data_IF_064707316968
#
_entry.id   IF_064707316968
#
_cell.length_a   1.000
_cell.length_b   1.000
_cell.length_c   1.000
_cell.angle_alpha   90.00
_cell.angle_beta   90.00
_cell.angle_gamma   90.00
#
_symmetry.space_group_name_H-M   'P 1'
#
loop_
_entity.id
_entity.type
_entity.pdbx_description
1 polymer ?
#
# COMPACT_ATOMS: atom_id res chain seq x y z
N UNK A 1 13.93 -18.17 18.85
CA UNK A 1 13.04 -19.38 18.22
C UNK A 1 11.70 -18.66 18.28
N UNK A 2 11.56 -17.49 18.61
CA UNK A 2 10.30 -16.56 19.31
C UNK A 2 9.94 -15.63 17.58
N UNK A 3 11.06 -15.39 16.82
CA UNK A 3 10.94 -14.80 15.63
C UNK A 3 10.18 -14.86 14.48
N UNK A 4 10.18 -16.69 14.78
CA UNK A 4 9.60 -17.80 13.38
C UNK A 4 8.06 -17.61 13.80
N UNK A 5 8.28 -18.07 15.38
CA UNK A 5 6.51 -18.27 15.80
C UNK A 5 5.14 -17.51 15.60
N UNK A 6 6.20 -16.12 15.73
CA UNK A 6 4.86 -15.13 15.80
C UNK A 6 4.48 -14.16 14.67
N UNK A 7 5.42 -14.36 13.66
CA UNK A 7 4.51 -14.03 12.23
C UNK A 7 5.29 -14.86 10.91
N UNK A 8 4.46 -15.69 10.66
CA UNK A 8 4.37 -16.80 8.97
C UNK A 8 5.22 -16.08 8.17
N UNK A 9 6.33 -15.48 8.33
CA UNK A 9 6.73 -14.94 6.88
C UNK A 9 8.58 -15.79 6.10
N UNK A 10 8.54 -15.00 5.03
CA UNK A 10 9.71 -15.60 4.01
C UNK A 10 11.04 -15.55 4.83
N UNK A 11 11.95 -16.20 4.26
CA UNK A 11 13.27 -16.09 5.21
C UNK A 11 13.85 -14.75 4.43
N UNK A 12 13.53 -13.44 3.50
CA UNK A 12 13.79 -12.69 3.07
C UNK A 12 13.49 -11.88 4.49
N UNK A 13 12.15 -11.70 5.15
CA UNK A 13 11.95 -10.90 5.92
C UNK A 13 12.57 -11.25 7.11
N UNK A 14 12.79 -12.69 7.50
CA UNK A 14 13.60 -13.17 8.43
C UNK A 14 15.09 -12.61 8.84
N UNK A 15 15.34 -12.63 7.76
CA UNK A 15 17.38 -12.16 7.53
C UNK A 15 16.90 -11.08 7.91
N UNK A 16 16.49 -9.62 7.23
CA UNK A 16 16.34 -8.42 7.89
C UNK A 16 16.15 -8.25 9.28
N UNK A 17 15.12 -8.82 9.99
CA UNK A 17 14.99 -8.54 11.52
C UNK A 17 15.65 -9.29 12.15
N UNK A 18 16.60 -10.68 11.83
CA UNK A 18 17.48 -10.81 12.17
C UNK A 18 19.05 -9.73 12.46
N UNK A 19 18.69 -9.16 11.24
CA UNK A 19 19.73 -8.39 11.57
C UNK A 19 19.42 -6.96 12.33
N UNK A 20 18.03 -6.36 12.23
CA UNK A 20 17.60 -5.31 12.93
C UNK A 20 17.73 -5.18 14.24
N UNK A 21 16.57 -6.27 14.49
CA UNK A 21 16.74 -6.90 15.81
C UNK A 21 17.84 -7.54 16.94
N UNK A 22 18.79 -8.06 16.06
CA UNK A 22 19.95 -8.93 17.10
C UNK A 22 21.28 -9.18 16.22
N UNK A 23 21.29 -8.05 14.98
CA UNK A 23 22.30 -7.66 14.80
C UNK A 23 23.03 -8.66 14.18
N UNK A 24 22.43 -9.87 13.83
CA UNK A 24 23.11 -11.18 13.45
C UNK A 24 23.14 -10.97 11.68
N UNK A 25 23.97 -10.77 11.12
CA UNK A 25 24.12 -10.91 9.67
C UNK A 25 24.64 -12.29 9.08
N UNK A 26 23.43 -12.68 8.13
CA UNK A 26 23.36 -14.17 7.57
C UNK A 26 22.75 -14.37 6.13
N UNK A 27 23.92 -14.51 5.17
CA UNK A 27 23.41 -15.37 3.99
C UNK A 27 21.75 -15.43 4.10
N UNK A 28 20.60 -14.84 3.50
CA UNK A 28 19.29 -15.41 3.60
C UNK A 28 19.19 -16.79 2.97
N UNK A 29 19.54 -17.00 1.86
CA UNK A 29 20.12 -18.44 1.71
C UNK A 29 20.66 -19.37 2.51
N UNK A 30 21.06 -19.29 3.61
CA UNK A 30 21.20 -19.73 4.50
C UNK A 30 20.20 -19.77 6.15
N UNK A 31 19.46 -18.89 5.86
CA UNK A 31 18.37 -18.50 6.61
C UNK A 31 17.43 -19.78 5.89
N UNK A 32 16.76 -19.73 4.87
CA UNK A 32 16.36 -20.36 3.90
C UNK A 32 16.46 -21.48 4.36
N UNK A 33 17.67 -22.46 4.38
CA UNK A 33 18.30 -23.86 4.81
C UNK A 33 17.66 -24.25 6.66
N UNK A 34 18.08 -23.01 7.31
CA UNK A 34 17.86 -23.55 8.32
C UNK A 34 15.82 -22.88 8.65
N UNK A 35 15.36 -22.33 7.69
CA UNK A 35 13.89 -22.49 8.02
C UNK A 35 13.14 -23.81 7.06
N UNK A 36 13.90 -24.38 6.40
CA UNK A 36 13.91 -26.07 5.75
C UNK A 36 13.74 -27.11 6.93
N UNK A 37 15.33 -26.84 7.47
CA UNK A 37 15.43 -28.01 8.13
C UNK A 37 14.33 -28.01 10.01
N UNK A 38 14.13 -27.11 9.96
CA UNK A 38 13.49 -26.78 11.14
C UNK A 38 11.97 -26.69 10.70
N UNK A 39 11.57 -27.38 9.81
CA UNK A 39 10.13 -27.49 9.01
C UNK A 39 9.33 -26.03 8.54
N UNK A 40 9.86 -24.93 9.12
CA UNK A 40 9.06 -23.85 9.03
C UNK A 40 8.93 -22.86 7.69
N UNK A 41 7.52 -22.93 7.01
CA UNK A 41 7.06 -22.30 5.62
C UNK A 41 6.32 -21.52 6.35
N UNK A 42 6.79 -20.59 4.80
CA UNK A 42 5.77 -19.38 4.59
C UNK A 42 4.53 -19.45 3.79
N UNK A 43 3.25 -18.98 5.00
CA UNK A 43 2.16 -19.45 3.97
C UNK A 43 2.18 -18.26 3.08
N UNK A 44 2.54 -17.22 3.19
CA UNK A 44 2.27 -15.82 2.48
C UNK A 44 2.72 -16.08 0.88
N UNK A 45 1.58 -15.48 -0.11
CA UNK A 45 1.62 -15.27 -1.97
C UNK A 45 2.12 -16.69 -2.14
N UNK A 46 0.97 -17.53 -2.24
CA UNK A 46 0.87 -18.60 -3.11
C UNK A 46 0.68 -18.19 -4.17
N UNK A 47 1.48 -19.14 -5.32
CA UNK A 47 1.34 -18.60 -6.87
C UNK A 47 0.05 -18.52 -7.65
N UNK A 48 -0.58 -17.96 -7.36
CA UNK A 48 -1.79 -17.74 -8.66
C UNK A 48 -1.68 -17.47 -9.68
N UNK A 49 -2.59 -18.01 -11.05
CA UNK A 49 -2.55 -17.34 -11.57
C UNK A 49 -3.58 -16.41 -12.26
N UNK A 50 -3.63 -15.32 -13.09
CA UNK A 50 -4.59 -14.51 -13.06
C UNK A 50 -5.39 -14.51 -14.55
N UNK A 51 -6.39 -14.30 -14.77
CA UNK A 51 -7.10 -14.12 -15.71
C UNK A 51 -7.51 -12.87 -16.05
N UNK A 52 -7.20 -11.95 -16.81
CA UNK A 52 -7.76 -10.55 -16.88
C UNK A 52 -8.99 -10.33 -17.69
N UNK A 53 -10.09 -10.00 -16.92
CA UNK A 53 -11.15 -9.27 -17.83
C UNK A 53 -11.20 -8.25 -18.00
N UNK A 54 -11.47 -8.28 -19.60
CA UNK A 54 -11.80 -6.59 -20.22
C UNK A 54 -13.04 -6.37 -19.47
N UNK A 55 -12.40 -4.93 -19.34
CA UNK A 55 -13.80 -4.07 -18.65
C UNK A 55 -14.33 -2.87 -19.84
N UNK A 56 -15.50 -3.49 -20.15
CA UNK A 56 -16.26 -2.25 -21.45
C UNK A 56 -16.09 -1.16 -21.17
N UNK A 57 -16.30 0.00 -22.55
CA UNK A 57 -16.38 0.91 -22.54
C UNK A 57 -17.31 1.99 -22.16
N UNK A 58 -18.06 2.83 -21.13
CA UNK A 58 -18.67 3.72 -20.68
C UNK A 58 -17.79 5.13 -21.60
N UNK A 59 -18.21 5.67 -22.58
CA UNK A 59 -17.96 7.10 -23.62
C UNK A 59 -18.30 8.18 -22.80
N UNK A 60 -19.34 8.36 -21.07
CA UNK A 60 -19.88 9.95 -21.06
C UNK A 60 -19.33 9.90 -20.03
N UNK A 61 -18.64 11.43 -20.49
CA UNK A 61 -17.64 12.49 -19.38
C UNK A 61 -17.28 12.40 -18.33
N UNK A 62 -15.55 12.25 -18.70
CA UNK A 62 -14.22 11.70 -18.16
C UNK A 62 -13.22 12.69 -18.20
N UNK A 63 -13.16 13.47 -16.90
CA UNK A 63 -11.98 14.12 -16.64
C UNK A 63 -11.00 13.47 -16.25
N UNK A 64 -10.41 12.76 -17.63
CA UNK A 64 -9.00 11.72 -16.74
C UNK A 64 -8.08 13.15 -17.56
N UNK A 65 -6.74 13.03 -16.16
CA UNK A 65 -6.07 13.76 -16.24
C UNK A 65 -4.74 12.77 -16.91
N UNK A 66 -3.58 13.62 -17.44
CA UNK A 66 -2.56 12.83 -18.40
C UNK A 66 -2.29 12.04 -17.33
N UNK A 67 -1.38 10.69 -17.50
CA UNK A 67 -0.52 9.85 -16.87
C UNK A 67 0.91 10.50 -16.40
N UNK A 68 1.21 11.62 -16.00
CA UNK A 68 2.02 12.47 -15.23
C UNK A 68 3.30 11.60 -14.83
N UNK A 69 2.73 10.27 -13.77
CA UNK A 69 3.72 9.99 -13.02
C UNK A 69 4.55 8.57 -14.09
N UNK A 70 3.64 8.41 -14.65
CA UNK A 70 4.48 7.59 -16.29
C UNK A 70 5.44 6.70 -15.84
N UNK A 71 4.78 5.84 -14.36
CA UNK A 71 6.05 4.43 -13.89
C UNK A 71 6.99 4.85 -12.98
N UNK A 72 7.03 6.44 -13.36
CA UNK A 72 8.76 6.58 -12.36
C UNK A 72 7.85 6.79 -10.96
N UNK A 73 8.03 5.55 -10.34
CA UNK A 73 7.69 5.26 -8.92
C UNK A 73 8.50 5.66 -7.97
N UNK A 74 9.97 6.66 -8.19
CA UNK A 74 10.97 6.70 -7.30
C UNK A 74 10.46 8.53 -6.96
N UNK A 75 10.50 8.99 -5.42
CA UNK A 75 10.43 10.40 -5.99
C UNK A 75 11.95 10.55 -5.18
N UNK A 76 12.79 11.96 -5.13
CA UNK A 76 13.74 12.49 -4.66
C UNK A 76 13.84 12.86 -3.27
N UNK A 77 12.46 12.98 -3.02
CA UNK A 77 12.07 13.34 -1.46
C UNK A 77 10.85 12.93 -1.15
N UNK A 78 10.40 13.15 0.00
CA UNK A 78 9.11 12.99 0.93
C UNK A 78 7.88 14.12 0.20
N UNK A 79 6.66 13.51 0.08
CA UNK A 79 5.46 14.49 -0.09
C UNK A 79 5.85 15.09 -1.77
N UNK A 80 6.94 14.31 -2.37
CA UNK A 80 6.83 15.14 -4.25
C UNK A 80 5.72 13.93 -4.99
N UNK A 81 5.95 12.19 -4.53
CA UNK A 81 5.04 11.59 -5.66
C UNK A 81 4.05 10.55 -4.90
N UNK A 82 3.19 11.08 -4.33
CA UNK A 82 2.09 10.31 -3.61
C UNK A 82 1.01 8.94 -4.88
N UNK A 83 0.93 7.98 -4.15
CA UNK A 83 -0.05 7.48 -4.89
C UNK A 83 -1.39 6.98 -4.07
N UNK A 84 -2.75 6.97 -4.57
CA UNK A 84 -3.59 6.42 -4.11
C UNK A 84 -4.72 5.51 -4.74
N UNK A 85 -5.52 4.87 -4.12
CA UNK A 85 -6.14 3.55 -4.64
C UNK A 85 -7.25 3.41 -3.26
N UNK A 86 -8.59 2.79 -3.92
CA UNK A 86 -9.57 2.01 -2.89
C UNK A 86 -9.52 0.30 -3.23
N UNK A 87 -9.42 0.03 -2.46
CA UNK A 87 -9.33 -1.73 -2.40
C UNK A 87 -10.82 -2.16 -1.76
N UNK A 88 -11.46 -3.27 -1.64
CA UNK A 88 -12.45 -3.85 -1.06
C UNK A 88 -11.45 -5.13 -0.28
N UNK A 89 -11.50 -4.92 1.11
CA UNK A 89 -11.55 -5.96 2.11
C UNK A 89 -12.82 -6.81 2.53
N UNK A 90 -12.58 -8.06 3.19
CA UNK A 90 -13.50 -8.72 3.33
C UNK A 90 -13.45 -9.10 4.55
N UNK A 91 -14.61 -9.28 5.48
CA UNK A 91 -14.87 -10.25 6.87
C UNK A 91 -15.58 -10.67 6.56
N UNK A 92 -16.26 -12.23 7.15
CA UNK A 92 -17.13 -13.17 7.40
C UNK A 92 -18.20 -13.13 6.66
N UNK A 93 -18.85 -11.97 7.73
CA UNK A 93 -20.14 -10.96 7.14
C UNK A 93 -20.39 -10.17 6.26
N UNK A 94 -18.99 -10.42 5.26
CA UNK A 94 -19.32 -8.80 4.62
C UNK A 94 -18.07 -8.10 3.80
N UNK A 95 -18.23 -6.58 3.07
CA UNK A 95 -16.67 -6.36 2.60
C UNK A 95 -17.37 -4.38 3.08
N UNK A 96 -16.09 -4.18 3.58
CA UNK A 96 -15.48 -2.67 3.03
C UNK A 96 -14.71 -2.43 2.11
N UNK A 97 -14.25 -1.24 1.96
CA UNK A 97 -13.85 -0.24 1.10
C UNK A 97 -12.69 0.59 1.55
N UNK A 98 -11.22 0.45 1.79
CA UNK A 98 -10.31 0.88 1.97
C UNK A 98 -9.92 2.08 1.00
N UNK A 99 -9.48 2.96 1.17
CA UNK A 99 -8.73 4.44 0.73
C UNK A 99 -7.53 4.45 1.01
N UNK A 100 -6.38 4.60 0.57
CA UNK A 100 -4.88 4.62 0.97
C UNK A 100 -3.89 5.93 0.40
N UNK A 101 -3.68 6.83 1.20
CA UNK A 101 -2.50 7.44 0.16
C UNK A 101 -0.88 7.00 0.75
N UNK A 102 -0.28 6.72 -0.50
CA UNK A 102 1.01 6.13 -0.09
C UNK A 102 2.33 6.81 -0.64
N UNK A 103 3.15 7.37 0.04
CA UNK A 103 4.60 8.22 -0.34
C UNK A 103 5.03 6.82 -1.12
N UNK A 104 6.06 7.43 -2.30
CA UNK A 104 6.47 6.63 -3.03
C UNK A 104 8.11 7.17 -2.62
N UNK A 105 8.40 8.03 -2.05
CA UNK A 105 9.39 8.33 -1.32
C UNK A 105 10.44 7.26 -0.43
N UNK A 106 9.17 6.75 0.36
CA UNK A 106 9.72 5.26 1.47
C UNK A 106 9.10 4.68 1.64
N UNK A 107 7.93 4.83 0.81
CA UNK A 107 6.67 4.09 0.56
C UNK A 107 5.70 3.80 2.12
N UNK A 108 5.75 4.75 2.86
CA UNK A 108 4.70 4.73 3.92
C UNK A 108 3.63 5.47 3.30
N UNK A 109 2.76 4.75 3.97
CA UNK A 109 1.12 4.88 4.13
C UNK A 109 1.17 6.08 4.92
N UNK A 110 0.68 7.30 4.41
CA UNK A 110 0.76 8.61 5.01
C UNK A 110 -0.52 8.68 5.86
N UNK A 111 -1.79 7.78 5.04
CA UNK A 111 -3.16 7.81 5.37
C UNK A 111 -3.98 6.84 5.06
N UNK A 112 -5.02 6.53 5.09
CA UNK A 112 -6.00 5.58 5.18
C UNK A 112 -7.58 6.03 5.68
N UNK A 113 -8.61 5.67 4.52
CA UNK A 113 -10.10 5.74 4.96
C UNK A 113 -10.85 4.25 5.13
N UNK A 114 -11.65 4.07 5.85
CA UNK A 114 -12.72 3.00 5.47
C UNK A 114 -14.13 2.98 5.73
N UNK A 115 -14.32 2.42 4.42
CA UNK A 115 -16.07 2.89 4.35
C UNK A 115 -16.89 1.42 3.68
N UNK A 116 -18.21 1.92 4.23
CA UNK A 116 -19.58 0.64 3.71
C UNK A 116 -19.46 0.82 2.01
N UNK A 117 -19.05 1.77 1.69
CA UNK A 117 -19.56 2.66 0.16
C UNK A 117 -18.09 2.89 -0.19
N UNK A 118 -18.23 2.58 -1.77
CA UNK A 118 -17.22 2.75 -2.53
C UNK A 118 -17.40 4.09 -3.36
N UNK A 119 -17.38 5.56 -2.69
CA UNK A 119 -17.84 6.63 -2.67
C UNK A 119 -16.80 7.99 -3.08
N UNK A 120 -17.13 9.12 -3.70
CA UNK A 120 -16.34 10.17 -3.14
C UNK A 120 -15.92 10.60 -2.34
N UNK A 121 -16.84 10.13 -1.01
CA UNK A 121 -16.55 10.66 0.31
C UNK A 121 -15.38 9.95 0.84
N UNK A 122 -15.57 8.27 0.46
CA UNK A 122 -14.16 7.90 1.16
C UNK A 122 -12.88 8.22 0.86
N UNK A 123 -12.75 8.48 -0.59
CA UNK A 123 -11.38 9.51 -0.93
C UNK A 123 -11.41 10.59 -0.53
N UNK A 124 -12.30 11.40 -0.40
CA UNK A 124 -12.00 12.99 0.27
C UNK A 124 -11.44 13.22 1.90
N UNK A 125 -12.42 12.01 2.09
CA UNK A 125 -11.92 11.78 3.63
C UNK A 125 -10.84 11.60 3.97
N UNK A 126 -10.08 10.60 2.90
CA UNK A 126 -8.70 10.06 3.12
C UNK A 126 -7.62 11.44 2.70
N UNK A 127 -7.81 12.09 1.74
CA UNK A 127 -7.13 12.81 1.06
C UNK A 127 -6.98 14.18 2.58
N UNK A 128 -8.13 14.47 2.62
CA UNK A 128 -7.94 15.66 3.87
C UNK A 128 -7.37 15.30 4.75
N UNK A 129 -6.75 14.06 5.42
CA UNK A 129 -6.07 13.87 6.16
C UNK A 129 -4.54 13.61 6.02
N UNK A 130 -3.82 13.71 5.03
CA UNK A 130 -2.84 14.24 4.47
C UNK A 130 -2.53 15.61 3.95
N UNK A 131 -3.64 16.25 3.41
CA UNK A 131 -3.27 17.45 2.85
C UNK A 131 -4.14 18.69 3.65
N UNK A 132 -4.85 18.50 5.05
CA UNK A 132 -5.31 19.46 5.67
C UNK A 132 -4.41 20.60 7.00
N UNK A 133 -3.23 19.50 6.90
CA UNK A 133 -2.42 20.03 7.77
C UNK A 133 -1.34 20.75 7.26
N UNK A 134 -1.28 20.78 5.87
CA UNK A 134 -0.41 21.30 5.09
C UNK A 134 -0.18 21.35 3.33
N UNK A 135 0.10 21.98 2.45
CA UNK A 135 0.03 22.12 1.04
C UNK A 135 1.34 21.66 0.76
N UNK A 136 0.89 20.58 0.00
CA UNK A 136 2.20 20.21 -0.83
C UNK A 136 2.40 20.32 -2.97
N UNK A 137 3.49 20.73 -2.94
CA UNK A 137 3.39 20.77 -4.67
C UNK A 137 4.17 19.15 -4.84
N UNK A 138 2.49 18.73 -5.08
CA UNK A 138 2.80 17.38 -5.39
C UNK A 138 2.83 16.50 -6.39
N UNK A 139 2.66 15.48 -7.05
CA UNK A 139 2.14 14.69 -7.92
C UNK A 139 1.00 13.69 -7.26
N UNK A 140 -0.14 13.56 -7.08
CA UNK A 140 -0.77 12.32 -6.56
C UNK A 140 -1.83 11.64 -7.66
N UNK A 141 -1.22 10.45 -7.71
CA UNK A 141 -1.43 9.18 -8.75
C UNK A 141 -2.78 8.57 -8.27
N UNK A 142 -3.57 8.41 -9.32
CA UNK A 142 -4.50 7.59 -8.97
C UNK A 142 -5.53 6.58 -10.17
N UNK A 143 -5.86 5.45 -9.72
CA UNK A 143 -6.61 4.97 -11.07
C UNK A 143 -7.43 5.49 -11.33
N UNK A 144 -8.23 5.33 -12.64
CA UNK A 144 -9.56 5.42 -13.14
C UNK A 144 -10.59 5.67 -12.98
N UNK A 145 -10.36 5.18 -11.45
CA UNK A 145 -12.09 4.94 -10.51
C UNK A 145 -12.81 6.22 -10.78
N UNK A 146 -14.51 6.12 -11.25
CA UNK A 146 -14.83 6.97 -10.81
C UNK A 146 -15.38 7.89 -9.62
N UNK A 147 -15.13 7.27 -8.41
CA UNK A 147 -14.03 8.61 -7.43
C UNK A 147 -13.08 9.70 -7.84
N UNK A 148 -12.29 8.93 -8.55
CA UNK A 148 -11.06 9.68 -8.89
C UNK A 148 -11.42 11.12 -10.23
N UNK A 149 -12.32 10.51 -10.75
CA UNK A 149 -13.00 11.31 -12.05
C UNK A 149 -14.03 12.42 -11.55
N UNK A 150 -14.00 12.65 -10.61
CA UNK A 150 -15.36 13.76 -10.07
C UNK A 150 -14.63 15.15 -10.30
N UNK A 151 -15.96 15.99 -10.31
CA UNK A 151 -15.28 17.13 -10.48
C UNK A 151 -14.84 18.10 -9.14
N UNK A 152 -15.47 17.71 -7.93
CA UNK A 152 -14.94 17.95 -6.42
C UNK A 152 -13.60 16.79 -6.10
N UNK A 153 -13.03 15.94 -6.72
CA UNK A 153 -11.78 15.74 -6.52
C UNK A 153 -10.56 16.79 -7.12
N UNK A 154 -10.96 16.29 -8.25
CA UNK A 154 -10.10 17.38 -9.40
C UNK A 154 -9.84 18.70 -8.85
N UNK A 155 -10.83 19.62 -8.75
CA UNK A 155 -11.16 21.03 -8.19
C UNK A 155 -10.45 21.21 -6.38
N UNK A 156 -10.76 20.07 -6.30
CA UNK A 156 -10.41 20.25 -4.34
C UNK A 156 -8.71 19.95 -4.38
N UNK A 157 -7.79 19.00 -5.28
CA UNK A 157 -7.09 18.79 -5.77
C UNK A 157 -5.87 19.99 -6.41
N UNK A 158 -6.54 20.79 -7.32
CA UNK A 158 -6.26 21.99 -8.31
C UNK A 158 -6.04 23.35 -6.76
N UNK A 159 -7.26 23.15 -6.33
CA UNK A 159 -6.89 24.17 -5.26
C UNK A 159 -5.52 24.43 -4.53
N UNK A 160 -5.42 22.59 -3.67
CA UNK A 160 -4.32 22.11 -3.17
C UNK A 160 -2.64 22.55 -3.73
N UNK A 161 -3.05 22.84 -5.13
CA UNK A 161 -1.92 22.94 -5.95
C UNK A 161 -1.40 21.52 -5.98
N UNK A 162 -1.81 20.41 -5.93
CA UNK A 162 -1.72 19.32 -6.43
C UNK A 162 -1.71 18.90 -7.76
N UNK A 163 -0.73 18.05 -7.99
CA UNK A 163 -0.59 17.95 -9.55
C UNK A 163 -1.08 16.55 -9.80
N UNK A 164 -2.64 15.95 -10.34
CA UNK A 164 -2.93 14.91 -10.61
C UNK A 164 -2.76 14.07 -11.39
N UNK A 165 -2.45 12.68 -11.58
CA UNK A 165 -2.07 11.98 -12.30
C UNK A 165 -3.02 10.83 -12.76
N UNK A 166 -3.62 10.27 -14.28
CA UNK A 166 -4.23 8.79 -13.81
C UNK A 166 -3.55 8.01 -14.25
N UNK A 167 -3.73 6.43 -14.15
CA UNK A 167 -3.43 5.43 -15.17
C UNK A 167 -3.66 5.06 -16.15
N UNK A 168 -2.88 4.87 -17.21
CA UNK A 168 -3.85 4.82 -18.48
C UNK A 168 -4.85 3.38 -18.19
N UNK A 169 -5.83 3.71 -19.14
CA UNK A 169 -7.30 2.55 -19.24
C UNK A 169 -6.36 1.39 -18.97
N UNK A 170 -7.10 0.14 -18.67
CA UNK A 170 -6.55 -1.16 -18.96
C UNK A 170 -5.12 -1.45 -18.41
N UNK A 171 -4.24 -0.76 -17.70
CA UNK A 171 -2.85 -0.63 -17.22
C UNK A 171 -2.85 -1.03 -15.40
N UNK A 172 -2.57 -2.09 -15.21
CA UNK A 172 -2.57 -2.43 -13.88
C UNK A 172 -0.81 -1.91 -13.25
N UNK A 173 -0.10 -2.07 -14.47
CA UNK A 173 1.50 -1.71 -14.13
C UNK A 173 0.99 -0.20 -13.60
N UNK A 174 0.86 0.41 -14.11
CA UNK A 174 0.40 2.42 -14.03
C UNK A 174 0.53 2.72 -12.19
N UNK A 175 -0.55 2.03 -11.87
CA UNK A 175 -0.80 1.89 -10.08
C UNK A 175 -0.26 0.63 -9.36
N UNK A 176 0.97 0.27 -9.75
CA UNK A 176 1.10 -1.24 -8.76
C UNK A 176 1.99 -1.20 -7.77
N UNK A 177 2.56 0.36 -7.27
CA UNK A 177 2.55 0.67 -6.39
C UNK A 177 1.65 0.46 -5.13
N UNK A 178 0.46 1.39 -5.43
CA UNK A 178 -0.10 1.21 -4.52
C UNK A 178 -1.47 -0.35 -3.86
N UNK A 179 -1.34 -1.02 -5.43
CA UNK A 179 -1.53 -2.02 -5.38
C UNK A 179 -0.98 -3.10 -4.88
N UNK A 180 0.20 -3.21 -4.74
CA UNK A 180 1.10 -3.81 -4.19
C UNK A 180 1.44 -3.93 -2.57
N UNK A 181 0.44 -2.79 -1.86
CA UNK A 181 0.34 -2.64 -0.52
C UNK A 181 -0.67 -3.46 -0.02
N UNK A 182 -1.85 -3.47 -1.38
CA UNK A 182 -3.20 -4.42 -0.71
C UNK A 182 -2.69 -5.43 -0.89
N UNK A 183 -2.05 -5.74 -1.70
CA UNK A 183 -1.43 -7.37 -2.55
C UNK A 183 -0.76 -7.88 -0.39
N UNK A 184 0.18 -6.99 -0.01
CA UNK A 184 0.85 -7.40 0.84
C UNK A 184 -0.07 -7.25 2.28
N UNK A 185 -1.29 -6.48 2.50
CA UNK A 185 -2.15 -6.52 3.88
C UNK A 185 -2.65 -7.99 3.11
N UNK A 186 -3.50 -8.00 2.24
CA UNK A 186 -4.14 -9.58 2.31
C UNK A 186 -3.61 -10.61 2.38
N UNK A 187 -2.15 -10.92 1.78
CA UNK A 187 -1.59 -12.28 1.89
C UNK A 187 -0.77 -12.11 3.08
N UNK A 188 -0.46 -11.25 3.99
CA UNK A 188 0.42 -11.00 5.01
C UNK A 188 -0.29 -11.09 6.45
N UNK A 189 -1.97 -10.72 6.36
CA UNK A 189 -2.63 -10.92 7.46
C UNK A 189 -4.02 -10.91 6.84
N UNK A 190 -4.69 -10.97 6.18
CA UNK A 190 -6.54 -11.35 5.82
C UNK A 190 -6.81 -12.16 5.27
N UNK A 191 -5.47 -12.44 4.61
CA UNK A 191 -5.67 -14.51 4.11
C UNK A 191 -5.25 -15.40 5.23
N UNK A 192 -4.42 -14.89 6.10
CA UNK A 192 -3.47 -15.88 7.66
C UNK A 192 -4.85 -16.08 8.85
N UNK A 193 -5.49 -14.59 9.05
CA UNK A 193 -6.32 -14.35 9.99
C UNK A 193 -7.72 -13.63 9.60
N UNK A 194 -8.47 -14.05 8.82
CA UNK A 194 -9.72 -13.64 8.20
C UNK A 194 -10.56 -13.01 9.50
N UNK A 195 -11.02 -11.79 9.46
CA UNK A 195 -11.42 -10.78 10.15
C UNK A 195 -13.32 -11.76 10.55
N UNK A 196 -13.65 -11.40 11.50
CA UNK A 196 -14.75 -12.03 12.00
C UNK A 196 -15.67 -11.08 11.84
N UNK A 197 -15.58 -10.03 12.23
CA UNK A 197 -16.70 -8.83 12.02
C UNK A 197 -15.64 -7.64 11.52
N UNK A 198 -16.38 -6.58 10.89
CA UNK A 198 -16.04 -4.99 10.29
C UNK A 198 -15.18 -4.29 11.74
N UNK A 199 -15.49 -4.73 13.39
CA UNK A 199 -14.87 -4.08 14.12
C UNK A 199 -13.41 -4.50 14.01
N UNK A 200 -13.28 -5.67 13.73
CA UNK A 200 -12.24 -6.01 13.95
C UNK A 200 -11.26 -6.33 12.93
N UNK A 201 -12.07 -6.18 11.61
CA UNK A 201 -10.96 -6.00 10.37
C UNK A 201 -10.47 -4.47 10.47
N UNK A 202 -11.46 -3.69 11.07
CA UNK A 202 -10.81 -2.35 11.08
C UNK A 202 -9.84 -2.14 11.97
N UNK A 203 -9.74 -2.63 13.13
CA UNK A 203 -8.46 -2.73 14.22
C UNK A 203 -7.69 -3.66 13.12
N UNK A 204 -7.23 -4.60 12.96
CA UNK A 204 -6.59 -5.32 12.21
C UNK A 204 -6.01 -4.69 11.14
N UNK A 205 -6.44 -3.89 10.31
CA UNK A 205 -6.19 -2.56 9.50
C UNK A 205 -5.05 -1.30 10.22
N UNK A 206 -5.26 -1.23 11.13
CA UNK A 206 -4.71 0.30 12.22
C UNK A 206 -3.26 -0.59 12.37
N UNK A 207 -3.96 -1.67 13.11
CA UNK A 207 -2.57 -2.45 13.08
C UNK A 207 -1.71 -2.48 12.64
N UNK A 208 -2.21 -3.71 11.25
CA UNK A 208 -1.19 -3.54 10.16
C UNK A 208 -0.46 -2.17 9.74
N UNK A 209 -1.09 -1.36 8.97
CA UNK A 209 -0.54 -0.08 8.72
C UNK A 209 0.27 0.33 9.72
N UNK A 210 0.13 0.47 11.29
CA UNK A 210 1.15 0.95 11.96
C UNK A 210 2.34 -0.16 11.92
N UNK A 211 2.55 -1.36 11.74
CA UNK A 211 3.30 -2.32 11.70
C UNK A 211 3.95 -2.28 10.16
N UNK A 212 3.45 -2.02 9.01
CA UNK A 212 3.85 -1.95 8.22
C UNK A 212 5.05 -0.48 7.89
N UNK A 213 4.66 0.51 8.79
CA UNK A 213 4.94 1.86 8.58
C UNK A 213 6.34 1.60 9.46
N UNK A 214 6.21 0.71 10.73
CA UNK A 214 7.73 1.53 11.74
C UNK A 214 7.98 -0.24 11.85
N UNK A 215 7.32 -1.12 11.40
CA UNK A 215 8.06 -2.50 12.01
C UNK A 215 8.43 -3.28 10.10
N UNK A 216 7.88 -3.58 9.53
CA UNK A 216 7.87 -4.05 8.23
C UNK A 216 9.57 -4.02 7.55
N UNK A 217 10.09 -4.27 7.56
CA UNK A 217 11.86 -4.20 6.68
C UNK A 217 11.04 -4.58 4.99
N UNK A 218 11.76 -3.42 4.20
CA UNK A 218 11.37 -3.35 2.69
C UNK A 218 12.89 -3.84 2.19
N UNK A 219 12.98 -4.42 0.92
CA UNK A 219 14.14 -4.40 0.56
C UNK A 219 14.36 -3.79 -0.50
N UNK A 220 13.56 -2.78 -1.02
CA UNK A 220 13.57 -1.52 -1.68
C UNK A 220 14.24 -0.81 -0.94
N UNK A 221 14.18 -0.26 0.37
CA UNK A 221 14.65 -0.10 1.40
C UNK A 221 16.12 0.05 2.40
N UNK A 222 16.62 -1.23 1.51
CA UNK A 222 17.85 -1.85 2.08
C UNK A 222 17.72 -2.03 3.48
N UNK A 223 16.36 -2.70 3.39
CA UNK A 223 16.34 -3.44 5.13
C UNK A 223 15.19 -2.88 5.91
N UNK A 224 15.57 -1.08 5.96
CA UNK A 224 14.82 -0.43 6.63
C UNK A 224 13.46 -0.53 6.50
N UNK A 225 12.58 -0.06 7.88
CA UNK A 225 10.96 0.22 7.71
C UNK A 225 10.89 1.48 6.78
N UNK A 226 9.80 2.32 6.21
CA UNK A 226 8.97 3.22 6.10
C UNK A 226 9.79 4.21 7.08
N UNK A 227 9.51 4.07 7.61
CA UNK A 227 9.79 5.54 8.63
C UNK A 227 11.27 5.42 9.31
N UNK A 228 12.28 4.47 9.38
CA UNK A 228 13.60 4.30 9.64
C UNK A 228 14.14 4.68 8.12
N UNK A 229 13.72 4.44 7.72
CA UNK A 229 14.32 4.84 5.73
C UNK A 229 14.09 7.06 5.80
N UNK A 230 12.80 7.59 6.12
CA UNK A 230 12.21 8.33 6.18
C UNK A 230 13.58 9.58 7.13
N UNK A 231 13.39 8.90 8.24
CA UNK A 231 14.46 9.55 9.58
C UNK A 231 15.82 9.38 9.24
N UNK A 232 16.20 8.69 8.23
CA UNK A 232 17.75 8.05 7.64
C UNK A 232 18.28 9.18 6.50
N UNK A 233 17.41 9.64 5.84
CA UNK A 233 17.15 10.91 4.46
C UNK A 233 17.06 12.25 4.87
N UNK A 234 16.82 12.23 5.94
CA UNK A 234 15.76 13.78 6.51
C UNK A 234 16.93 14.69 7.32
N UNK A 235 18.35 14.48 6.44
CA UNK A 235 19.55 14.92 6.92
C UNK A 235 19.71 16.18 5.86
#
# INVERSE_FOLDING_TARGET
MLLFEERKKGYRYIAFQLERKYKITRNPKTILRYMQILNIKSPIRKKKFFHYSRKEISLNSILVAPNILNRNFEAKAPFKKLVTNVSYLYHKNGRVFSSIVKDLYDNSILAYQISKKNDIKLVMDNISKVFSKQAYKCILHSDQGSQYNSHIYKDTLESLGVTISHSRKGNCYDNACCENFFSHLKSELLYLQPAKSEQELIKQLNDYVIWYNYDRPQSKLKGMTPIEYRNHTSF
#
